data_IF_988325404382
#
_entry.id   IF_988325404382
#
_cell.length_a   1.000
_cell.length_b   1.000
_cell.length_c   1.000
_cell.angle_alpha   90.00
_cell.angle_beta   90.00
_cell.angle_gamma   90.00
#
_symmetry.space_group_name_H-M   'P 1'
#
loop_
_entity.id
_entity.type
_entity.pdbx_description
1 polymer ?
#
# COMPACT_ATOMS: atom_id res chain seq x y z
N UNK A 1 -5.87 -30.67 -3.63
CA UNK A 1 -4.61 -30.85 -3.37
C UNK A 1 -3.91 -29.19 -3.63
N UNK A 2 -2.87 -28.79 -2.55
CA UNK A 2 -2.21 -28.11 -2.33
C UNK A 2 -1.72 -27.67 -3.93
N UNK A 3 -1.60 -26.11 -4.55
CA UNK A 3 -0.70 -25.91 -5.60
C UNK A 3 0.24 -25.05 -5.41
N UNK A 4 1.20 -25.81 -5.75
CA UNK A 4 2.76 -25.30 -5.44
C UNK A 4 3.25 -23.74 -5.83
N UNK A 5 3.98 -22.88 -4.75
CA UNK A 5 3.87 -21.70 -5.14
C UNK A 5 4.44 -22.02 -6.66
N UNK A 6 4.29 -20.50 -7.31
CA UNK A 6 4.79 -20.08 -8.77
C UNK A 6 3.70 -19.44 -9.49
N UNK A 7 3.93 -19.26 -10.92
CA UNK A 7 3.00 -18.12 -11.87
C UNK A 7 1.54 -18.44 -11.25
N UNK A 8 0.60 -19.72 -11.20
CA UNK A 8 -0.52 -20.35 -10.84
C UNK A 8 -1.26 -19.08 -9.77
N UNK A 9 -0.72 -19.09 -8.75
CA UNK A 9 -0.82 -17.70 -7.76
C UNK A 9 -1.13 -16.11 -8.15
N UNK A 10 -0.13 -15.85 -8.97
CA UNK A 10 -0.01 -14.95 -9.98
C UNK A 10 -1.36 -14.74 -10.64
N UNK A 11 -1.59 -15.18 -11.17
CA UNK A 11 -2.61 -15.26 -12.19
C UNK A 11 -4.34 -15.02 -11.19
N UNK A 12 -3.84 -16.79 -9.86
CA UNK A 12 -5.09 -16.30 -8.99
C UNK A 12 -5.31 -15.11 -8.09
N UNK A 13 -4.28 -14.51 -7.67
CA UNK A 13 -4.33 -13.47 -6.81
C UNK A 13 -4.84 -11.75 -7.58
N UNK A 14 -4.78 -11.92 -9.18
CA UNK A 14 -5.25 -10.90 -10.09
C UNK A 14 -6.88 -11.45 -9.97
N UNK A 15 -6.85 -12.48 -10.31
CA UNK A 15 -8.44 -12.92 -10.44
C UNK A 15 -8.76 -13.12 -8.52
N UNK A 16 -8.96 -12.63 -8.03
CA UNK A 16 -9.46 -13.26 -6.92
C UNK A 16 -9.40 -12.27 -5.16
N UNK A 17 -7.81 -11.76 -5.59
CA UNK A 17 -7.16 -10.94 -3.93
C UNK A 17 -6.65 -9.77 -4.87
N UNK A 18 -7.78 -9.11 -5.65
CA UNK A 18 -7.53 -7.64 -6.04
C UNK A 18 -7.19 -6.71 -4.56
N UNK A 19 -6.30 -5.74 -5.35
CA UNK A 19 -6.18 -4.20 -4.23
C UNK A 19 -7.21 -3.52 -4.88
N UNK A 20 -7.89 -2.65 -3.87
CA UNK A 20 -8.66 -1.70 -4.35
C UNK A 20 -7.73 -0.14 -4.88
N UNK A 21 -8.24 0.59 -5.43
CA UNK A 21 -8.31 2.19 -5.69
C UNK A 21 -9.66 2.82 -5.31
N UNK A 22 -10.59 2.20 -4.58
CA UNK A 22 -11.89 3.04 -4.33
C UNK A 22 -11.71 3.72 -3.18
N UNK A 23 -11.91 5.49 -2.50
CA UNK A 23 -12.06 5.50 -1.41
C UNK A 23 -13.26 4.63 -0.57
N UNK A 24 -14.20 4.26 -1.40
CA UNK A 24 -15.31 3.33 -0.23
C UNK A 24 -14.84 2.25 0.18
N UNK A 25 -13.74 1.55 0.09
CA UNK A 25 -13.30 0.26 0.29
C UNK A 25 -12.64 0.89 1.67
N UNK A 26 -11.96 2.02 2.13
CA UNK A 26 -11.32 2.49 3.13
C UNK A 26 -12.44 2.20 4.50
N UNK A 27 -11.63 1.59 5.45
CA UNK A 27 -12.51 2.01 7.27
C UNK A 27 -13.12 3.30 6.82
N UNK A 28 -14.21 2.91 7.72
CA UNK A 28 -15.37 4.28 8.16
C UNK A 28 -14.91 5.47 8.21
N UNK A 29 -14.64 5.73 9.28
CA UNK A 29 -13.64 6.96 9.64
C UNK A 29 -12.48 7.16 9.15
N UNK A 30 -11.68 6.90 8.95
CA UNK A 30 -10.40 7.28 7.72
C UNK A 30 -11.19 7.55 6.21
N UNK A 31 -11.95 6.87 5.81
CA UNK A 31 -12.75 7.14 4.79
C UNK A 31 -13.70 8.49 4.59
N UNK A 32 -14.27 8.88 5.85
CA UNK A 32 -14.74 10.23 5.95
C UNK A 32 -14.13 11.57 6.16
N UNK A 33 -12.56 10.85 6.43
CA UNK A 33 -11.25 12.23 7.11
C UNK A 33 -10.69 11.88 5.70
N UNK A 34 -10.41 10.87 4.68
CA UNK A 34 -9.86 10.81 3.48
C UNK A 34 -10.81 11.60 2.28
N UNK A 35 -12.32 11.62 2.64
CA UNK A 35 -13.20 12.31 2.04
C UNK A 35 -13.06 13.85 1.84
N UNK A 36 -13.30 14.06 3.42
CA UNK A 36 -12.73 15.79 3.45
C UNK A 36 -11.19 16.80 3.25
N UNK A 37 -10.74 15.61 3.07
CA UNK A 37 -9.28 16.01 2.89
C UNK A 37 -9.03 16.27 1.47
N UNK A 38 -9.49 15.32 0.53
CA UNK A 38 -9.91 15.52 -0.40
C UNK A 38 -10.61 16.67 -1.05
N UNK A 39 -11.47 16.63 -0.60
CA UNK A 39 -12.69 18.35 -0.60
C UNK A 39 -11.84 19.18 -0.56
N UNK A 40 -11.04 19.54 0.52
CA UNK A 40 -10.38 20.61 0.86
C UNK A 40 -9.44 20.75 -0.46
N UNK A 41 -8.67 20.05 -0.66
CA UNK A 41 -7.34 19.63 -2.02
C UNK A 41 -8.65 20.51 -3.56
N UNK A 42 -9.33 19.56 -3.31
CA UNK A 42 -9.86 19.76 -4.89
C UNK A 42 -10.80 21.37 -5.07
N UNK A 43 -11.17 22.23 -3.65
CA UNK A 43 -11.71 22.93 -3.63
C UNK A 43 -10.86 24.47 -3.48
N UNK A 44 -9.95 24.25 -2.91
CA UNK A 44 -8.50 24.91 -3.67
C UNK A 44 -7.86 24.71 -5.31
N UNK A 45 -8.57 23.91 -6.09
CA UNK A 45 -7.42 23.91 -7.22
C UNK A 45 -6.86 23.03 -7.43
N UNK A 46 -7.00 21.87 -6.44
CA UNK A 46 -5.23 20.73 -6.52
C UNK A 46 -6.56 19.17 -7.23
N UNK A 47 -5.28 18.64 -8.09
CA UNK A 47 -5.56 17.37 -8.50
C UNK A 47 -5.51 16.07 -7.91
N UNK A 48 -5.89 15.38 -7.54
CA UNK A 48 -6.11 14.28 -6.67
C UNK A 48 -6.00 12.91 -7.00
N UNK A 49 -5.08 12.28 -7.16
CA UNK A 49 -4.94 10.65 -8.06
C UNK A 49 -4.54 9.98 -7.11
N UNK A 50 -5.49 8.65 -7.09
CA UNK A 50 -5.33 7.38 -6.32
C UNK A 50 -4.98 5.90 -6.68
N UNK A 51 -3.90 5.75 -6.43
CA UNK A 51 -3.04 4.95 -7.05
C UNK A 51 -3.36 3.21 -6.32
N UNK A 52 -3.56 3.70 -4.75
CA UNK A 52 -3.90 2.42 -4.05
C UNK A 52 -4.68 2.75 -2.78
N UNK A 53 -5.92 1.89 -2.26
CA UNK A 53 -6.43 2.05 -1.08
C UNK A 53 -6.65 0.66 0.04
N UNK A 54 -7.16 -0.18 -0.32
CA UNK A 54 -7.63 -1.42 0.62
C UNK A 54 -6.88 -2.15 -0.38
N UNK A 55 -5.76 -3.25 0.54
CA UNK A 55 -4.71 -4.47 -0.10
C UNK A 55 -5.40 -5.20 0.54
N UNK A 56 -5.95 -6.38 -0.38
CA UNK A 56 -6.72 -7.69 -0.25
C UNK A 56 -5.61 -8.95 0.89
N UNK A 57 -6.19 -9.02 2.10
CA UNK A 57 -5.46 -9.64 3.16
C UNK A 57 -4.72 -11.16 2.52
N UNK A 58 -5.36 -11.61 1.10
CA UNK A 58 -4.54 -12.85 0.76
C UNK A 58 -3.69 -12.44 -0.42
N UNK A 59 -3.90 -11.24 -0.84
CA UNK A 59 -2.68 -10.82 -1.48
C UNK A 59 -1.35 -10.57 -0.69
N UNK A 60 -1.67 -9.51 0.11
CA UNK A 60 -0.47 -9.06 1.24
C UNK A 60 0.06 -10.69 1.81
N UNK A 61 -0.44 -11.68 2.11
CA UNK A 61 0.23 -13.13 2.16
C UNK A 61 1.07 -13.64 1.47
N UNK A 62 0.38 -13.61 0.17
CA UNK A 62 1.15 -13.92 -0.79
C UNK A 62 2.78 -13.68 -1.33
N UNK A 63 2.40 -11.78 -1.16
CA UNK A 63 3.83 -11.02 -1.29
C UNK A 63 4.40 -10.98 -0.13
N UNK A 64 3.79 -11.60 0.93
CA UNK A 64 5.08 -11.35 1.96
C UNK A 64 6.04 -12.84 2.12
N UNK A 65 5.28 -13.38 1.48
CA UNK A 65 5.69 -15.38 2.24
C UNK A 65 6.32 -15.40 0.73
N UNK A 66 5.81 -14.94 -0.46
CA UNK A 66 6.80 -15.44 -1.69
C UNK A 66 8.17 -14.45 -2.02
N UNK A 67 8.14 -13.35 -1.25
CA UNK A 67 9.43 -12.72 -0.79
C UNK A 67 10.23 -13.42 0.04
N UNK A 68 10.02 -13.55 1.47
CA UNK A 68 10.70 -14.29 2.76
C UNK A 68 11.20 -15.35 1.74
N UNK A 69 10.62 -16.32 1.22
CA UNK A 69 10.95 -17.41 1.05
C UNK A 69 12.12 -17.50 -0.12
N UNK A 70 11.82 -16.45 -1.27
CA UNK A 70 13.01 -16.52 -2.08
C UNK A 70 14.45 -15.80 -2.05
N UNK A 71 13.49 -14.84 -0.59
CA UNK A 71 14.91 -14.47 -0.43
C UNK A 71 16.00 -15.12 0.37
N UNK A 72 15.38 -16.03 0.70
CA UNK A 72 16.13 -16.95 1.98
C UNK A 72 16.33 -16.79 3.12
N UNK A 73 15.41 -15.61 3.62
CA UNK A 73 14.97 -15.10 4.65
C UNK A 73 13.68 -15.74 5.78
N UNK A 74 12.94 -16.98 5.29
CA UNK A 74 12.35 -17.76 5.66
C UNK A 74 12.66 -19.15 4.74
N UNK A 75 11.67 -20.20 6.18
CA UNK A 75 11.65 -21.63 5.36
C UNK A 75 10.33 -21.96 4.49
N UNK A 76 10.23 -22.25 3.83
CA UNK A 76 8.84 -22.85 3.45
C UNK A 76 7.80 -23.27 4.36
N UNK A 77 8.31 -23.84 5.32
CA UNK A 77 7.17 -24.19 6.61
C UNK A 77 6.89 -23.24 7.96
N UNK A 78 7.65 -21.98 7.30
CA UNK A 78 7.53 -20.86 8.32
C UNK A 78 5.90 -20.06 8.08
N UNK A 79 5.19 -20.25 6.53
CA UNK A 79 4.34 -19.39 6.33
C UNK A 79 3.00 -20.68 6.53
N UNK A 80 2.83 -19.74 7.55
CA UNK A 80 0.96 -19.81 8.49
C UNK A 80 0.52 -20.17 6.89
N UNK A 81 -0.48 -21.12 7.56
CA UNK A 81 -1.55 -21.55 6.39
C UNK A 81 -2.75 -20.52 6.51
N UNK A 82 -3.36 -19.89 5.27
CA UNK A 82 -4.20 -18.77 5.00
C UNK A 82 -5.18 -19.71 4.58
N UNK A 83 -6.64 -19.31 5.28
CA UNK A 83 -7.73 -20.01 4.22
C UNK A 83 -8.33 -19.26 3.02
N UNK A 84 -8.35 -20.55 2.45
CA UNK A 84 -9.17 -20.08 0.74
C UNK A 84 -8.20 -19.33 0.32
N UNK A 85 -6.55 -20.05 0.36
CA UNK A 85 -5.10 -19.64 -0.24
C UNK A 85 -4.55 -20.98 -0.06
N UNK A 86 -4.91 -22.10 -0.71
CA UNK A 86 -4.06 -23.42 -0.66
C UNK A 86 -3.00 -23.25 -1.77
N UNK A 87 -1.96 -23.01 -1.01
CA UNK A 87 -0.80 -22.70 -1.82
C UNK A 87 0.25 -23.81 -0.88
N UNK A 88 0.97 -24.68 -1.54
CA UNK A 88 2.02 -25.31 -1.03
C UNK A 88 3.50 -24.60 -1.64
N UNK A 89 4.27 -23.97 -0.19
CA UNK A 89 5.27 -23.08 -0.92
C UNK A 89 6.26 -24.32 -0.26
N UNK A 90 6.30 -25.85 0.37
CA UNK A 90 7.39 -26.81 0.68
C UNK A 90 7.05 -27.56 -0.67
N UNK A 91 8.25 -27.54 -2.03
CA UNK A 91 8.58 -28.30 -2.85
C UNK A 91 9.16 -29.45 -2.88
N UNK A 92 9.15 -30.04 -1.21
CA UNK A 92 10.44 -31.01 -1.01
C UNK A 92 11.45 -31.10 -1.09
N UNK A 93 12.02 -29.70 -1.73
CA UNK A 93 13.27 -29.04 -2.00
C UNK A 93 13.51 -27.37 -2.19
N UNK A 94 14.42 -27.01 -1.37
CA UNK A 94 14.61 -25.48 -0.69
C UNK A 94 15.15 -24.94 -2.46
N UNK A 95 15.79 -25.67 -3.40
CA UNK A 95 15.85 -24.66 -4.43
C UNK A 95 14.40 -24.57 -5.38
N UNK A 96 13.86 -25.72 -5.04
CA UNK A 96 12.19 -25.46 -6.00
C UNK A 96 11.72 -24.57 -5.34
N UNK A 97 11.43 -24.55 -4.09
CA UNK A 97 10.57 -23.82 -2.81
C UNK A 97 11.13 -22.17 -3.81
N UNK A 98 12.43 -22.18 -3.63
CA UNK A 98 13.18 -20.74 -3.68
C UNK A 98 12.42 -20.13 -4.89
N UNK A 99 12.42 -21.60 -5.78
CA UNK A 99 12.62 -21.09 -7.49
C UNK A 99 10.85 -20.55 -7.39
N UNK A 100 9.57 -21.19 -6.95
CA UNK A 100 8.62 -21.18 -7.03
C UNK A 100 7.81 -19.66 -6.78
N UNK A 101 8.59 -19.32 -5.42
CA UNK A 101 8.24 -18.32 -4.25
C UNK A 101 9.17 -17.05 -5.78
N UNK A 102 10.34 -17.17 -6.01
CA UNK A 102 10.67 -15.90 -7.14
C UNK A 102 10.35 -16.03 -8.11
N UNK A 103 9.54 -16.92 -8.98
CA UNK A 103 9.04 -16.64 -10.02
C UNK A 103 7.12 -15.67 -9.55
N UNK A 104 6.59 -16.05 -8.53
CA UNK A 104 5.53 -15.28 -7.90
C UNK A 104 5.93 -13.91 -6.88
N UNK A 105 7.46 -13.70 -7.18
CA UNK A 105 8.28 -12.16 -6.81
C UNK A 105 7.84 -11.38 -7.84
N UNK A 106 8.64 -12.15 -8.93
CA UNK A 106 8.63 -11.72 -10.40
C UNK A 106 7.36 -10.49 -10.72
N UNK A 107 6.08 -11.91 -10.70
CA UNK A 107 4.89 -11.63 -11.27
C UNK A 107 4.02 -10.68 -11.27
N UNK A 108 4.52 -10.91 -9.33
CA UNK A 108 4.12 -9.04 -8.51
C UNK A 108 4.77 -8.24 -8.72
N UNK A 109 5.58 -8.07 -9.30
CA UNK A 109 6.50 -6.82 -9.15
C UNK A 109 7.53 -6.48 -8.11
N UNK A 110 7.23 -7.51 -7.24
CA UNK A 110 7.88 -6.70 -5.78
C UNK A 110 9.60 -6.32 -6.15
N UNK A 111 9.68 -5.00 -5.40
CA UNK A 111 10.81 -4.53 -5.18
C UNK A 111 11.58 -6.01 -4.10
N UNK A 112 12.69 -6.48 -4.43
CA UNK A 112 13.95 -6.99 -4.10
C UNK A 112 15.29 -6.36 -3.53
N UNK A 113 16.41 -6.78 -2.58
CA UNK A 113 17.63 -5.87 -2.81
C UNK A 113 18.19 -5.49 -4.18
N UNK A 114 18.67 -4.36 -3.84
CA UNK A 114 18.94 -3.31 -2.75
C UNK A 114 18.38 -2.47 -2.86
N UNK A 115 17.19 -2.43 -3.50
CA UNK A 115 15.46 -1.79 -3.88
C UNK A 115 15.11 -1.98 -2.04
N UNK A 116 14.77 -3.04 -2.20
CA UNK A 116 14.28 -3.42 -0.59
C UNK A 116 14.73 -4.89 -0.24
N UNK A 117 14.75 -4.07 1.18
CA UNK A 117 15.32 -5.63 2.16
C UNK A 117 14.33 -5.52 3.15
N UNK A 118 13.30 -5.26 3.09
CA UNK A 118 12.32 -5.92 3.87
C UNK A 118 11.14 -6.14 2.98
N UNK A 119 10.58 -7.64 3.52
CA UNK A 119 9.32 -8.23 3.26
C UNK A 119 8.35 -7.42 2.45
N UNK A 120 7.36 -7.23 1.90
CA UNK A 120 6.04 -6.84 2.30
C UNK A 120 5.18 -6.61 4.12
N UNK A 121 4.79 -6.05 4.51
CA UNK A 121 4.40 -6.05 5.50
C UNK A 121 2.54 -6.46 6.03
N UNK A 122 2.64 -7.56 6.46
CA UNK A 122 1.10 -8.33 6.61
C UNK A 122 0.42 -7.91 7.71
N UNK A 123 1.01 -6.62 8.65
CA UNK A 123 0.19 -5.99 9.49
C UNK A 123 0.09 -4.13 8.76
N UNK A 124 0.23 -4.08 7.06
CA UNK A 124 0.13 -2.81 6.57
C UNK A 124 -1.11 -2.02 6.92
N UNK A 125 -1.02 -0.95 7.15
CA UNK A 125 -2.43 0.10 7.21
C UNK A 125 -3.59 0.42 5.84
N UNK A 126 -2.82 -0.37 4.52
CA UNK A 126 -3.69 -0.68 3.58
C UNK A 126 -4.53 -1.78 3.58
N UNK A 127 -3.83 -3.47 4.35
CA UNK A 127 -4.60 -4.38 4.67
C UNK A 127 -5.82 -4.05 5.75
N UNK A 128 -5.97 -3.41 6.32
CA UNK A 128 -6.99 -2.42 7.67
C UNK A 128 -8.13 -1.68 6.80
N UNK A 129 -7.54 -1.04 5.44
CA UNK A 129 -7.99 0.37 4.84
C UNK A 129 -8.14 1.27 5.55
N UNK A 130 -6.71 1.60 6.48
CA UNK A 130 -6.30 2.60 7.08
C UNK A 130 -5.40 3.32 6.39
N UNK A 131 -4.90 3.11 5.19
CA UNK A 131 -4.08 4.00 4.07
C UNK A 131 -4.89 4.11 2.89
N UNK A 132 -4.17 5.11 2.07
CA UNK A 132 -4.35 5.53 0.82
C UNK A 132 -3.02 6.28 0.24
N UNK A 133 -2.53 5.40 -1.50
CA UNK A 133 -1.40 6.51 -1.89
C UNK A 133 -2.33 6.88 -2.81
N UNK A 134 -1.39 8.22 -2.92
CA UNK A 134 -2.12 9.27 -3.94
C UNK A 134 -1.27 10.24 -4.47
N UNK A 135 -1.14 10.54 -5.13
CA UNK A 135 -0.45 11.95 -6.03
C UNK A 135 -1.19 13.54 -5.94
N UNK A 136 -0.54 14.08 -5.20
CA UNK A 136 -1.30 15.69 -4.91
C UNK A 136 -0.57 16.51 -6.35
N UNK A 137 -1.38 17.27 -6.85
CA UNK A 137 -0.54 18.39 -7.94
C UNK A 137 -1.84 19.38 -7.64
N UNK A 138 -0.90 20.51 -8.15
CA UNK A 138 -1.45 21.69 -8.35
C UNK A 138 -0.34 23.17 -9.21
N UNK A 139 -0.28 24.14 -9.36
CA UNK A 139 0.58 24.75 -9.58
C UNK A 139 0.77 26.35 -8.84
N UNK A 140 1.97 27.23 -8.53
CA UNK A 140 2.04 28.04 -7.64
C UNK A 140 1.66 27.81 -6.37
N UNK A 141 1.44 28.97 -5.88
CA UNK A 141 0.54 28.82 -4.36
C UNK A 141 -1.23 28.70 -4.45
N UNK A 142 -1.41 27.81 -3.63
CA UNK A 142 -3.02 27.43 -3.32
C UNK A 142 -3.44 27.84 -1.78
N UNK A 143 -4.40 28.28 -1.82
CA UNK A 143 -5.03 28.68 -0.40
C UNK A 143 -5.91 27.34 0.00
N UNK A 144 -5.59 26.21 1.24
CA UNK A 144 -6.30 25.49 1.13
C UNK A 144 -6.87 25.67 2.97
N UNK A 145 -8.30 25.14 3.15
CA UNK A 145 -8.50 25.05 4.33
C UNK A 145 -8.16 23.75 5.33
N UNK A 146 -7.84 23.70 6.38
CA UNK A 146 -7.84 22.78 7.53
C UNK A 146 -9.01 22.34 8.00
N UNK A 147 -9.47 21.23 8.91
CA UNK A 147 -10.55 20.59 9.25
C UNK A 147 -11.70 21.65 10.44
N UNK A 148 -10.42 22.75 11.00
CA UNK A 148 -11.06 23.63 12.07
C UNK A 148 -11.35 25.00 11.18
N UNK A 149 -11.22 24.93 9.99
CA UNK A 149 -11.94 26.07 9.49
C UNK A 149 -10.61 27.42 8.63
N UNK A 150 -9.59 26.86 9.21
CA UNK A 150 -8.48 28.07 9.31
C UNK A 150 -7.84 27.51 8.03
N UNK A 151 -7.08 28.59 7.06
CA UNK A 151 -6.85 28.71 6.04
C UNK A 151 -5.39 28.87 5.50
N UNK A 152 -4.44 28.24 4.94
CA UNK A 152 -3.21 27.75 4.69
C UNK A 152 -2.82 28.22 3.42
N UNK A 153 -1.36 29.12 2.96
CA UNK A 153 -0.91 28.98 1.95
C UNK A 153 0.20 28.10 1.96
N UNK A 154 0.02 26.98 0.80
CA UNK A 154 0.94 26.00 -0.02
C UNK A 154 1.39 26.25 -0.72
N UNK A 155 2.81 26.21 -1.05
CA UNK A 155 3.17 26.34 -2.50
C UNK A 155 3.72 24.76 -2.97
N UNK A 156 3.38 24.68 -4.16
CA UNK A 156 3.87 22.80 -4.76
C UNK A 156 5.21 22.49 -3.89
N UNK A 157 5.42 21.31 -4.41
CA UNK A 157 6.62 21.26 -4.12
C UNK A 157 6.81 19.49 -4.77
N UNK A 158 7.48 19.22 -5.57
CA UNK A 158 7.43 18.00 -6.41
C UNK A 158 7.94 17.04 -5.46
N UNK A 159 8.70 17.67 -4.79
CA UNK A 159 9.09 16.64 -3.51
C UNK A 159 8.11 16.70 -2.05
N UNK A 160 6.75 15.86 -2.29
CA UNK A 160 5.85 15.82 -1.61
C UNK A 160 6.30 15.76 -0.32
N UNK A 161 7.30 14.83 -0.26
CA UNK A 161 7.78 14.21 1.39
C UNK A 161 8.72 15.49 2.43
N UNK A 162 8.93 16.33 1.27
CA UNK A 162 8.91 17.57 2.15
C UNK A 162 7.93 18.93 2.52
N UNK A 163 7.12 18.35 2.11
CA UNK A 163 6.01 19.34 2.14
C UNK A 163 4.90 19.50 3.34
N UNK A 164 5.71 20.03 4.63
CA UNK A 164 5.07 20.16 5.83
C UNK A 164 4.01 21.03 6.02
N UNK A 165 3.77 22.22 5.16
CA UNK A 165 2.23 22.71 5.38
C UNK A 165 1.51 21.88 4.69
N UNK A 166 1.80 21.26 3.73
CA UNK A 166 0.12 20.57 3.26
C UNK A 166 0.19 19.19 4.41
N UNK A 167 1.47 18.52 4.62
CA UNK A 167 1.04 17.46 5.72
C UNK A 167 0.60 18.57 6.93
N UNK A 168 0.53 18.77 7.41
CA UNK A 168 -0.49 19.93 8.84
C UNK A 168 -1.51 19.84 8.10
N UNK A 169 -2.50 19.96 7.20
CA UNK A 169 -3.37 20.23 6.52
C UNK A 169 -4.04 19.01 6.60
N UNK A 170 -3.15 18.21 5.72
CA UNK A 170 -3.72 16.28 5.76
C UNK A 170 -4.10 15.65 7.20
N UNK A 171 -2.97 16.34 8.16
CA UNK A 171 -3.34 15.89 9.93
C UNK A 171 -4.17 16.28 10.47
N UNK A 172 -4.61 17.74 10.13
CA UNK A 172 -5.91 18.75 10.45
C UNK A 172 -7.47 17.30 10.00
N UNK A 173 -6.94 16.78 8.99
CA UNK A 173 -8.22 15.97 8.65
C UNK A 173 -7.88 14.19 9.14
N UNK A 174 -6.96 14.16 10.14
CA UNK A 174 -6.55 12.78 10.49
C UNK A 174 -6.30 12.25 9.45
N UNK A 175 -5.56 12.33 8.27
CA UNK A 175 -4.73 11.87 6.68
C UNK A 175 -3.33 12.38 6.75
N UNK A 176 -2.72 11.31 8.02
CA UNK A 176 -0.90 11.92 7.87
C UNK A 176 -0.13 11.31 7.00
N UNK A 177 1.07 12.12 6.59
CA UNK A 177 2.22 11.77 5.52
C UNK A 177 2.86 10.87 6.32
N UNK A 178 3.06 9.94 5.52
CA UNK A 178 4.48 8.71 5.59
C UNK A 178 5.32 9.27 4.87
N UNK A 179 7.02 10.18 5.67
CA UNK A 179 7.69 10.76 4.80
C UNK A 179 8.22 10.21 4.23
N UNK A 180 8.63 8.82 4.34
CA UNK A 180 9.79 8.15 3.47
C UNK A 180 9.34 7.75 2.55
N UNK A 181 7.75 7.80 2.38
CA UNK A 181 7.03 6.84 0.91
C UNK A 181 5.94 8.24 0.89
N UNK A 182 6.68 8.83 -1.15
CA UNK A 182 6.24 9.74 -1.15
C UNK A 182 4.42 9.70 -1.58
N UNK A 183 4.10 8.68 -2.05
CA UNK A 183 2.81 8.11 -2.54
C UNK A 183 1.86 8.12 -0.76
N UNK A 184 2.85 8.02 0.09
CA UNK A 184 1.27 7.03 1.47
C UNK A 184 1.22 7.89 2.07
N UNK A 185 -0.23 8.21 2.51
CA UNK A 185 -0.50 8.80 3.96
C UNK A 185 -1.62 7.88 4.43
N UNK A 186 -1.79 7.96 6.16
CA UNK A 186 -2.40 6.79 6.84
C UNK A 186 -3.17 7.77 8.00
N UNK A 187 -4.22 7.00 8.48
CA UNK A 187 -4.42 7.74 9.95
C UNK A 187 -3.54 8.16 11.21
N UNK A 188 -2.16 7.25 11.11
CA UNK A 188 -1.17 7.22 12.01
C UNK A 188 -0.11 8.15 11.15
N UNK A 189 0.57 7.88 10.18
CA UNK A 189 1.54 8.27 9.72
C UNK A 189 2.59 7.46 9.49
N UNK A 190 2.22 5.95 9.21
CA UNK A 190 2.90 4.60 8.81
C UNK A 190 2.37 3.91 8.04
#
# INVERSE_FOLDING_TARGET
MPTKSGKYWVTWANANAKNSKKIDDLEENFKSNVNSFIKALKAAGATVSVSATKRNKKRAYLFHWSWKISQGKSKPSDATKLPGVDIEWDHGDSSKSKAGALEMVKGFGLAVPPKSVNPPSLTSNHISGKAIDMTIKWTGKIKINKKDGTTVEVEYMSNVNKNTSLHSIGESYGVKKLKTDAPHWSYNGR
#
